data_IF_295086719917
#
_entry.id   IF_295086719917
#
_cell.length_a   1.000
_cell.length_b   1.000
_cell.length_c   1.000
_cell.angle_alpha   90.00
_cell.angle_beta   90.00
_cell.angle_gamma   90.00
#
_symmetry.space_group_name_H-M   'P 1'
#
loop_
_entity.id
_entity.type
_entity.pdbx_description
1 polymer ?
#
# COMPACT_ATOMS: atom_id res chain seq x y z
N UNK A 1 6.70 8.92 -10.44
CA UNK A 1 6.00 8.85 -9.33
C UNK A 1 6.45 9.41 -8.11
N UNK A 2 5.67 9.55 -7.39
CA UNK A 2 6.14 10.18 -5.79
C UNK A 2 5.75 8.97 -4.79
N UNK A 3 6.20 7.87 -4.70
CA UNK A 3 6.06 6.79 -4.16
C UNK A 3 7.02 6.28 -3.16
N UNK A 4 6.78 6.07 -2.03
CA UNK A 4 7.51 5.57 -1.08
C UNK A 4 8.42 3.82 -1.50
N UNK A 5 9.04 3.63 -1.12
CA UNK A 5 9.81 2.32 -1.98
C UNK A 5 10.62 2.17 -0.48
N UNK A 6 11.07 0.92 -1.10
CA UNK A 6 12.22 0.32 -0.08
C UNK A 6 13.46 0.40 -0.63
N UNK A 7 14.64 1.52 -0.30
CA UNK A 7 16.03 1.08 -0.97
C UNK A 7 16.80 -0.44 -0.49
N UNK A 8 17.28 -0.51 -1.57
CA UNK A 8 17.82 -2.11 -1.43
C UNK A 8 19.39 -2.13 -1.82
N UNK A 9 20.41 -2.84 -1.24
CA UNK A 9 21.72 -3.38 -1.48
C UNK A 9 22.16 -5.00 -1.40
N UNK A 10 22.18 -5.68 -2.47
CA UNK A 10 22.47 -6.56 -3.13
C UNK A 10 24.12 -7.31 -1.70
N UNK A 11 24.10 -8.07 -1.29
CA UNK A 11 24.82 -8.78 -0.10
C UNK A 11 25.38 -9.86 -0.38
N UNK A 12 26.50 -10.63 -0.12
CA UNK A 12 27.05 -11.59 0.36
C UNK A 12 27.41 -12.11 2.00
N UNK A 13 26.10 -13.11 2.12
CA UNK A 13 25.56 -13.61 3.43
C UNK A 13 26.77 -14.72 3.87
N UNK A 14 27.33 -14.57 5.07
CA UNK A 14 28.40 -15.61 6.18
C UNK A 14 27.11 -15.76 6.86
N UNK A 15 27.04 -16.59 7.80
CA UNK A 15 26.42 -17.13 8.83
C UNK A 15 27.85 -18.45 9.29
N UNK A 16 28.19 -18.16 10.58
CA UNK A 16 29.42 -18.83 11.14
C UNK A 16 30.54 -18.88 10.49
N UNK A 17 30.84 -18.52 9.19
CA UNK A 17 31.70 -18.73 8.32
C UNK A 17 31.87 -19.00 7.08
N UNK A 18 30.24 -20.49 7.27
CA UNK A 18 29.58 -20.59 6.18
C UNK A 18 28.95 -19.34 5.12
N UNK A 19 29.13 -19.95 3.81
CA UNK A 19 28.52 -18.86 2.55
C UNK A 19 26.77 -19.62 2.42
N UNK A 20 25.98 -18.29 2.31
CA UNK A 20 24.80 -18.59 2.37
C UNK A 20 23.98 -17.91 1.08
N UNK A 21 25.11 -17.65 0.36
CA UNK A 21 24.10 -16.84 -1.18
C UNK A 21 23.95 -15.28 -1.04
N UNK A 22 23.59 -14.58 -2.59
CA UNK A 22 23.05 -13.52 -2.29
C UNK A 22 21.87 -13.07 -1.75
N UNK A 23 21.81 -11.95 -0.47
CA UNK A 23 20.61 -11.27 -0.08
C UNK A 23 20.71 -10.08 -0.02
N UNK A 24 19.18 -9.42 -0.13
CA UNK A 24 18.61 -8.06 -0.54
C UNK A 24 19.15 -7.62 1.11
N UNK A 25 19.75 -6.37 1.02
CA UNK A 25 19.25 -5.64 2.44
C UNK A 25 18.37 -4.69 2.06
N UNK A 26 17.24 -4.36 2.75
CA UNK A 26 16.51 -3.47 2.41
C UNK A 26 15.81 -2.69 3.63
N UNK A 27 15.55 -1.64 3.56
CA UNK A 27 14.91 -0.79 4.35
C UNK A 27 13.86 -1.57 4.73
N UNK A 28 13.31 -1.37 6.47
CA UNK A 28 11.87 -1.36 6.82
C UNK A 28 11.44 -0.80 6.68
N UNK A 29 9.99 -0.45 6.03
CA UNK A 29 8.81 -0.10 6.62
C UNK A 29 8.02 0.08 7.86
N UNK A 30 8.42 1.06 8.59
CA UNK A 30 8.19 1.34 9.96
C UNK A 30 8.12 2.90 10.26
N UNK A 31 8.20 3.27 11.76
CA UNK A 31 8.01 4.75 11.99
C UNK A 31 9.23 5.15 11.84
N UNK A 32 10.42 4.41 11.68
CA UNK A 32 11.96 5.11 10.71
C UNK A 32 12.00 5.51 10.00
N UNK A 33 11.58 4.50 8.82
CA UNK A 33 10.93 4.91 7.20
C UNK A 33 10.73 6.02 7.49
N UNK A 34 9.60 6.65 7.81
CA UNK A 34 8.47 7.34 7.72
C UNK A 34 9.48 9.28 7.98
N UNK A 35 10.13 8.84 9.13
CA UNK A 35 11.06 9.98 9.46
C UNK A 35 12.12 9.93 9.06
N UNK A 36 12.80 9.01 8.45
CA UNK A 36 14.08 9.52 7.32
C UNK A 36 13.68 9.88 6.38
N UNK A 37 12.45 9.70 5.92
CA UNK A 37 12.45 10.09 4.62
C UNK A 37 10.95 11.49 3.94
N UNK A 38 9.89 11.53 5.21
CA UNK A 38 9.23 13.05 5.25
C UNK A 38 9.44 13.56 6.31
N UNK A 39 10.56 13.55 7.28
CA UNK A 39 10.28 14.05 8.38
C UNK A 39 9.22 14.61 9.35
N UNK A 40 8.74 13.35 9.57
CA UNK A 40 7.84 13.11 10.33
C UNK A 40 7.65 12.78 11.67
N UNK A 41 7.48 12.82 13.08
CA UNK A 41 7.13 12.37 14.17
C UNK A 41 7.54 10.94 14.36
N UNK A 42 7.92 10.15 14.35
CA UNK A 42 8.07 8.63 14.52
C UNK A 42 7.01 7.94 15.47
N UNK A 43 6.57 8.99 16.79
CA UNK A 43 5.63 8.62 17.86
C UNK A 43 4.35 8.77 17.58
N UNK A 44 4.06 9.31 16.61
CA UNK A 44 2.95 10.23 16.12
C UNK A 44 2.14 9.73 14.96
N UNK A 45 2.21 8.41 14.75
CA UNK A 45 1.84 7.64 13.24
C UNK A 45 1.08 7.09 13.29
N UNK A 46 -0.07 6.62 12.40
CA UNK A 46 -0.53 5.50 12.34
C UNK A 46 0.54 4.49 10.84
N UNK A 47 0.80 3.50 11.03
CA UNK A 47 1.00 2.74 10.19
C UNK A 47 0.22 1.40 9.84
N UNK A 48 -0.64 1.16 8.72
CA UNK A 48 -1.59 -0.13 8.33
C UNK A 48 -1.02 -0.89 7.96
N UNK A 49 -1.09 -2.14 8.30
CA UNK A 49 -1.03 -3.07 7.15
C UNK A 49 -1.79 -3.67 6.93
N UNK A 50 -2.14 -4.36 5.14
CA UNK A 50 -2.57 -5.07 4.85
C UNK A 50 -2.47 -6.15 3.90
N UNK A 51 -1.95 -7.79 5.00
CA UNK A 51 -2.01 -8.95 4.67
C UNK A 51 -2.92 -10.03 4.70
N UNK A 52 -3.01 -10.84 5.60
CA UNK A 52 -3.75 -11.89 6.21
C UNK A 52 -5.03 -11.01 6.78
N UNK A 53 -5.06 -9.71 7.01
CA UNK A 53 -5.88 -9.20 7.88
C UNK A 53 -5.46 -7.76 7.80
N UNK A 54 -6.18 -6.42 8.23
CA UNK A 54 -5.84 -5.66 8.73
C UNK A 54 -5.45 -5.35 9.92
N UNK A 55 -4.00 -4.54 10.32
CA UNK A 55 -3.50 -4.16 11.98
C UNK A 55 -2.83 -2.82 11.64
N UNK A 56 -3.24 -2.12 12.98
CA UNK A 56 -1.97 -1.19 12.85
C UNK A 56 -0.74 -1.84 13.81
N UNK A 57 0.24 -1.64 12.57
CA UNK A 57 1.88 -1.82 13.02
C UNK A 57 2.48 -1.06 13.77
N UNK A 58 1.88 0.46 13.86
CA UNK A 58 1.88 1.94 14.48
C UNK A 58 0.62 2.37 14.41
N UNK A 59 0.34 2.92 15.82
CA UNK A 59 -0.63 3.54 16.29
C UNK A 59 -2.19 2.69 15.96
N UNK A 60 -3.29 2.74 15.88
CA UNK A 60 -4.49 2.13 15.98
C UNK A 60 -5.27 2.38 14.20
N UNK A 61 -6.63 2.07 14.53
CA UNK A 61 -7.14 1.63 13.02
C UNK A 61 -8.33 2.80 12.88
N UNK A 62 -8.42 3.55 14.31
CA UNK A 62 -9.66 4.72 14.43
C UNK A 62 -9.80 5.50 12.78
N UNK A 63 -8.61 6.23 12.63
CA UNK A 63 -8.25 6.69 11.16
C UNK A 63 -9.23 5.93 9.63
N UNK A 64 -8.23 5.08 9.95
CA UNK A 64 -8.66 4.53 8.94
C UNK A 64 -9.55 3.38 8.48
N UNK A 65 -10.63 3.05 9.44
CA UNK A 65 -11.95 2.69 9.59
C UNK A 65 -12.53 4.41 9.05
N UNK A 66 -12.17 4.92 9.57
CA UNK A 66 -13.26 6.53 9.19
C UNK A 66 -13.08 6.59 7.59
N UNK A 67 -12.00 6.45 7.07
CA UNK A 67 -11.71 6.91 5.79
C UNK A 67 -12.66 5.66 5.06
N UNK A 68 -12.29 4.18 4.70
CA UNK A 68 -12.71 3.28 4.48
C UNK A 68 -14.68 3.53 4.49
N UNK A 69 -15.46 3.72 5.89
CA UNK A 69 -16.26 3.83 5.81
C UNK A 69 -16.60 5.47 5.24
N UNK A 70 -16.35 6.20 5.44
CA UNK A 70 -16.61 7.68 4.34
C UNK A 70 -16.77 6.96 2.98
N UNK A 71 -16.31 6.45 2.16
CA UNK A 71 -15.98 5.53 1.12
C UNK A 71 -16.71 4.65 0.58
N UNK A 72 -17.10 4.38 1.54
CA UNK A 72 -18.40 2.66 1.52
C UNK A 72 -20.00 3.68 1.71
N UNK A 73 -19.85 4.43 2.41
CA UNK A 73 -21.43 5.27 2.88
C UNK A 73 -21.74 6.15 1.82
N UNK A 74 -20.57 7.23 1.35
CA UNK A 74 -20.47 8.45 0.85
C UNK A 74 -20.20 7.90 -0.97
N UNK A 75 -20.89 9.46 -2.04
CA UNK A 75 -21.11 8.98 -3.64
C UNK A 75 -19.87 9.97 -3.36
N UNK A 76 -18.77 9.52 -4.31
CA UNK A 76 -17.62 10.71 -4.89
C UNK A 76 -17.84 11.43 -6.05
N UNK A 77 -18.74 11.11 -6.60
CA UNK A 77 -18.74 12.21 -7.81
C UNK A 77 -20.34 13.29 -7.04
N UNK A 78 -19.93 12.94 -5.68
CA UNK A 78 -20.69 15.09 -4.79
C UNK A 78 -19.19 15.57 -4.46
N UNK A 79 -18.73 16.41 -5.22
CA UNK A 79 -17.53 17.10 -4.98
C UNK A 79 -16.97 17.43 -3.53
N UNK A 80 -18.13 17.80 -2.47
CA UNK A 80 -17.90 17.81 -1.48
C UNK A 80 -17.14 17.03 -0.37
N UNK A 81 -17.77 15.59 -0.96
CA UNK A 81 -17.24 14.32 -0.38
C UNK A 81 -15.65 13.80 -1.20
N UNK A 82 -15.83 14.61 -2.58
CA UNK A 82 -14.39 14.13 -3.59
C UNK A 82 -13.49 15.00 -2.60
N UNK A 83 -13.83 16.40 -2.11
CA UNK A 83 -12.97 17.07 -1.41
C UNK A 83 -12.54 17.22 0.03
N UNK A 84 -13.44 16.24 0.68
CA UNK A 84 -13.01 15.68 1.81
C UNK A 84 -12.23 14.10 1.66
N UNK A 85 -12.35 13.70 0.99
CA UNK A 85 -11.37 12.73 0.78
C UNK A 85 -9.65 13.07 0.26
N UNK A 86 -9.56 13.97 -1.02
CA UNK A 86 -8.63 14.83 -1.13
C UNK A 86 -7.85 15.52 0.44
N UNK A 87 -8.30 15.91 1.12
CA UNK A 87 -7.80 16.26 2.43
C UNK A 87 -7.44 15.25 3.15
N UNK A 88 -7.51 13.80 2.88
CA UNK A 88 -7.75 12.97 4.26
C UNK A 88 -6.74 11.80 3.46
N UNK A 89 -6.30 11.99 1.73
CA UNK A 89 -5.88 11.02 0.90
C UNK A 89 -5.12 11.76 0.15
N UNK A 90 -3.59 11.34 0.14
CA UNK A 90 -3.17 11.88 -1.55
C UNK A 90 -3.08 11.40 -2.16
N UNK A 91 -4.05 12.22 -3.90
CA UNK A 91 -4.12 11.81 -4.19
C UNK A 91 -3.55 11.07 -5.31
N UNK A 92 -2.83 11.78 -5.73
CA UNK A 92 -1.52 11.89 -6.49
C UNK A 92 -0.97 10.92 -6.67
N UNK A 93 -0.18 10.60 -4.98
CA UNK A 93 0.45 9.20 -4.58
C UNK A 93 -0.34 8.14 -4.80
N UNK A 94 -1.77 8.30 -4.83
CA UNK A 94 -2.37 6.99 -4.75
C UNK A 94 -3.07 6.40 -6.09
N UNK A 95 -2.95 7.22 -6.84
CA UNK A 95 -3.06 7.24 -8.45
C UNK A 95 -1.34 6.43 -8.98
N UNK A 96 -0.80 7.09 -8.24
CA UNK A 96 0.80 6.82 -8.77
C UNK A 96 1.13 5.28 -8.29
N UNK A 97 0.81 4.86 -6.72
CA UNK A 97 0.29 3.84 -6.27
C UNK A 97 0.11 2.82 -7.38
N UNK A 98 -1.60 2.41 -7.86
CA UNK A 98 -2.70 1.97 -8.20
C UNK A 98 -1.40 1.97 -9.83
N UNK A 99 -0.78 2.98 -10.38
CA UNK A 99 -0.51 2.68 -11.74
C UNK A 99 1.00 1.90 -11.96
N UNK A 100 1.40 1.97 -10.76
CA UNK A 100 2.84 1.03 -10.24
C UNK A 100 2.29 -0.26 -9.88
N UNK A 101 1.31 -0.51 -8.90
CA UNK A 101 0.29 -2.03 -8.83
C UNK A 101 0.25 -2.88 -10.13
N UNK A 102 -0.59 -1.95 -10.79
CA UNK A 102 -1.52 -2.58 -12.29
C UNK A 102 -0.32 -2.71 -13.33
N UNK A 103 0.61 -1.63 -13.04
CA UNK A 103 1.27 -1.81 -14.58
C UNK A 103 2.54 -3.26 -14.67
N UNK A 104 3.06 -3.34 -13.41
CA UNK A 104 3.80 -4.29 -13.11
C UNK A 104 3.02 -6.00 -12.86
N UNK A 105 1.70 -6.02 -13.19
CA UNK A 105 0.71 -6.76 -12.58
C UNK A 105 1.03 -7.51 -11.67
N UNK A 106 0.79 -7.17 -10.30
CA UNK A 106 1.24 -7.97 -9.25
C UNK A 106 0.42 -8.80 -8.71
N UNK A 107 0.72 -10.10 -8.66
CA UNK A 107 -0.10 -10.93 -8.22
C UNK A 107 -0.61 -11.57 -6.56
N UNK A 108 -0.01 -10.73 -5.94
CA UNK A 108 -0.29 -10.30 -4.68
C UNK A 108 -1.27 -9.28 -4.30
N UNK A 109 -1.70 -8.75 -5.04
CA UNK A 109 -2.47 -7.47 -5.17
C UNK A 109 -3.59 -7.43 -5.55
N UNK A 110 -4.89 -6.73 -5.15
CA UNK A 110 -4.97 -5.97 -3.99
C UNK A 110 -5.43 -6.46 -2.69
N UNK A 111 -5.39 -7.78 -2.69
CA UNK A 111 -5.84 -8.63 -1.37
C UNK A 111 -5.06 -8.86 -0.41
N UNK A 112 -3.32 -8.31 -0.85
CA UNK A 112 -2.81 -7.98 0.06
C UNK A 112 -1.52 -7.32 -0.01
N UNK A 113 -0.33 -7.72 0.57
CA UNK A 113 1.00 -6.40 0.77
C UNK A 113 0.98 -5.41 0.41
N UNK A 114 -0.17 -4.34 1.21
CA UNK A 114 -0.40 -3.11 1.17
C UNK A 114 -0.34 -2.71 2.18
N UNK A 115 0.62 -1.97 2.43
CA UNK A 115 1.21 -0.71 3.62
C UNK A 115 0.84 0.67 3.34
N UNK A 116 0.18 1.51 4.09
CA UNK A 116 -0.13 2.67 4.27
C UNK A 116 0.05 3.53 5.58
N UNK A 117 0.58 5.00 5.02
CA UNK A 117 0.65 5.58 6.78
C UNK A 117 -0.15 6.86 6.50
N UNK A 118 0.21 7.39 7.72
CA UNK A 118 -0.46 8.43 7.91
C UNK A 118 0.19 9.37 9.02
N UNK A 119 0.19 10.68 9.86
CA UNK A 119 0.86 10.95 10.32
C UNK A 119 -0.45 11.73 11.59
N UNK A 120 -0.53 11.62 12.67
CA UNK A 120 -1.38 11.31 13.74
C UNK A 120 -1.46 13.55 14.02
N UNK A 121 -1.95 14.29 12.91
CA UNK A 121 -1.93 15.67 12.86
C UNK A 121 -3.02 15.76 11.92
N UNK A 122 -3.64 17.13 12.03
CA UNK A 122 -4.71 17.28 11.41
C UNK A 122 -4.22 17.93 9.93
N UNK A 123 -5.06 17.43 8.83
CA UNK A 123 -5.09 17.73 7.91
C UNK A 123 -3.18 17.46 7.04
N UNK A 124 -2.90 15.93 7.74
CA UNK A 124 -2.19 15.05 7.13
C UNK A 124 -2.93 14.12 6.59
N UNK A 125 -2.31 13.14 5.43
CA UNK A 125 -2.67 12.34 4.46
C UNK A 125 -2.33 11.25 4.48
N UNK A 126 -3.56 9.86 4.66
CA UNK A 126 -2.56 8.52 3.97
C UNK A 126 -2.34 8.52 2.48
N UNK A 127 -0.87 7.91 2.74
CA UNK A 127 -0.01 7.63 1.93
C UNK A 127 0.24 6.04 1.74
N UNK A 128 0.41 5.65 0.43
CA UNK A 128 0.38 4.17 0.43
C UNK A 128 2.07 3.62 0.45
N UNK A 129 2.81 2.96 0.24
CA UNK A 129 4.13 2.16 0.20
C UNK A 129 4.21 1.06 -0.32
N UNK A 130 4.73 1.09 -1.44
CA UNK A 130 4.93 -0.28 -1.79
C UNK A 130 5.66 -1.20 -1.89
N UNK A 131 5.42 -2.27 -1.60
CA UNK A 131 6.02 -3.31 -1.13
C UNK A 131 6.30 -4.82 -2.23
N UNK A 132 7.40 -5.78 -1.29
CA UNK A 132 6.90 -7.36 -2.06
C UNK A 132 6.64 -7.76 -3.42
N UNK A 133 7.04 -7.42 -4.38
CA UNK A 133 6.97 -7.06 -5.92
C UNK A 133 7.94 -8.13 -6.76
N UNK A 134 8.20 -9.14 -5.63
CA UNK A 134 8.59 -10.37 -6.31
C UNK A 134 7.66 -11.42 -7.72
N UNK A 135 6.08 -10.84 -6.99
CA UNK A 135 5.48 -11.85 -7.59
C UNK A 135 4.92 -10.53 -9.13
N UNK A 136 5.71 -9.75 -9.09
CA UNK A 136 5.27 -8.59 -10.35
C UNK A 136 6.09 -9.29 -11.58
N UNK A 137 5.58 -8.47 -13.21
CA UNK A 137 6.51 -8.71 -14.42
C UNK A 137 6.52 -10.34 -14.93
N UNK A 138 5.56 -11.39 -14.54
CA UNK A 138 5.53 -12.98 -14.65
C UNK A 138 6.13 -13.43 -13.18
N UNK A 139 6.83 -12.59 -12.35
CA UNK A 139 6.86 -12.91 -10.66
C UNK A 139 6.30 -14.13 -10.12
N UNK A 140 5.20 -13.91 -9.92
CA UNK A 140 4.34 -15.31 -9.82
C UNK A 140 3.55 -14.96 -8.72
N UNK A 141 2.55 -14.47 -7.89
CA UNK A 141 0.88 -15.46 -8.24
C UNK A 141 0.25 -15.25 -9.44
N UNK A 142 0.31 -15.76 -10.54
CA UNK A 142 -0.31 -15.23 -11.72
C UNK A 142 -0.28 -13.85 -11.87
N UNK A 143 0.38 -12.88 -11.03
CA UNK A 143 0.53 -11.46 -12.09
C UNK A 143 1.12 -11.81 -13.50
N UNK A 144 0.69 -12.44 -14.38
CA UNK A 144 1.61 -12.54 -15.78
C UNK A 144 1.36 -10.86 -16.69
N UNK A 145 2.59 -10.86 -17.58
CA UNK A 145 1.84 -9.95 -18.61
C UNK A 145 0.62 -9.54 -19.32
N UNK A 146 -0.13 -10.75 -19.34
CA UNK A 146 -1.30 -10.59 -20.01
C UNK A 146 -2.28 -10.49 -19.14
N UNK A 147 -2.23 -10.16 -17.57
CA UNK A 147 -2.86 -10.25 -16.39
C UNK A 147 -3.61 -8.93 -16.80
N UNK A 148 -5.10 -8.91 -16.81
CA UNK A 148 -5.46 -7.72 -16.57
C UNK A 148 -5.75 -7.49 -15.54
N UNK A 149 -4.62 -6.30 -14.50
CA UNK A 149 -4.52 -6.27 -13.16
C UNK A 149 -5.55 -5.00 -13.06
N UNK A 150 -5.77 -4.47 -13.73
CA UNK A 150 -6.88 -3.05 -13.63
C UNK A 150 -8.07 -3.62 -13.50
N UNK A 151 -8.69 -5.19 -14.57
CA UNK A 151 -10.04 -5.80 -14.02
C UNK A 151 -10.09 -6.11 -12.73
N UNK A 152 -8.96 -6.81 -12.45
CA UNK A 152 -9.08 -7.31 -10.83
C UNK A 152 -8.67 -6.26 -9.74
N UNK A 153 -8.48 -5.01 -10.11
CA UNK A 153 -8.40 -3.77 -9.18
C UNK A 153 -9.61 -3.25 -9.20
N UNK A 154 -10.08 -3.52 -9.76
CA UNK A 154 -11.63 -3.17 -9.62
C UNK A 154 -12.98 -3.87 -9.99
N UNK A 155 -12.56 -5.52 -9.52
CA UNK A 155 -13.58 -6.20 -9.62
C UNK A 155 -14.77 -6.05 -8.08
N UNK A 156 -15.71 -6.60 -8.47
CA UNK A 156 -16.82 -6.95 -7.77
C UNK A 156 -17.22 -8.01 -6.95
N UNK A 157 -16.02 -8.76 -7.60
CA UNK A 157 -16.33 -10.52 -7.16
C UNK A 157 -14.97 -10.88 -7.03
N UNK A 158 -14.31 -12.23 -6.44
CA UNK A 158 -13.54 -12.72 -6.93
C UNK A 158 -12.62 -13.17 -5.41
N UNK A 159 -12.00 -14.65 -5.69
CA UNK A 159 -11.00 -15.15 -4.84
C UNK A 159 -9.87 -14.84 -3.87
N UNK A 160 -9.51 -13.54 -4.05
CA UNK A 160 -8.52 -12.81 -2.94
C UNK A 160 -9.78 -11.74 -1.65
N UNK A 161 -9.89 -13.17 -0.87
CA UNK A 161 -10.52 -12.99 0.06
C UNK A 161 -12.26 -11.97 0.23
N UNK A 162 -12.66 -10.68 -0.62
CA UNK A 162 -13.37 -10.31 -0.28
C UNK A 162 -12.84 -8.78 -1.48
N UNK A 163 -12.90 -9.08 -2.60
CA UNK A 163 -13.16 -8.07 -3.59
C UNK A 163 -13.70 -6.96 -3.49
N UNK A 164 -14.63 -6.84 -2.81
CA UNK A 164 -15.21 -5.38 -2.38
C UNK A 164 -14.55 -4.29 -1.62
N UNK A 165 -13.46 -4.95 -0.65
CA UNK A 165 -12.91 -4.10 0.64
C UNK A 165 -12.00 -3.68 -0.12
N UNK A 166 -11.22 -4.87 -0.53
CA UNK A 166 -9.85 -4.47 -1.50
C UNK A 166 -9.62 -3.52 -2.76
N UNK A 167 -10.74 -3.66 -3.43
CA UNK A 167 -10.80 -2.73 -4.22
C UNK A 167 -11.47 -1.40 -4.07
N UNK A 168 -12.59 -1.37 -2.92
CA UNK A 168 -13.41 -0.20 -2.75
C UNK A 168 -12.60 1.20 -3.22
N UNK A 169 -10.98 1.04 -2.71
CA UNK A 169 -10.72 2.76 -3.10
C UNK A 169 -10.84 3.27 -4.61
N UNK A 170 -10.27 2.09 -5.14
CA UNK A 170 -9.93 2.20 -6.93
C UNK A 170 -11.34 2.43 -7.68
N UNK A 171 -12.54 1.66 -7.24
CA UNK A 171 -14.24 1.72 -7.21
C UNK A 171 -14.54 3.01 -7.00
N UNK A 172 -14.12 3.54 -6.53
CA UNK A 172 -14.96 4.69 -5.55
C UNK A 172 -14.16 6.50 -5.78
N UNK A 173 -13.25 6.05 -6.38
CA UNK A 173 -12.25 7.54 -6.31
C UNK A 173 -12.76 7.33 -7.94
#
# INVERSE_FOLDING_TARGET
MKLDYQDYRPSILFINGDYWGIHNIREKFNEHYVFYHHGVNKDNLDIIEIAKGVSGNNGDLVAYNEMINFLSTNNMANATNYEYIKSIVDIDEYIDYQIAQIYAANGDWPGSNMKLWRERVAGSKWRWMIYDLDFTFGGNAQGLATTNTLAQATATNGPEAESLWSTLMLRKL
#
